data_IF_410051959623
#
_entry.id   IF_410051959623
#
_cell.length_a   1.000
_cell.length_b   1.000
_cell.length_c   1.000
_cell.angle_alpha   90.00
_cell.angle_beta   90.00
_cell.angle_gamma   90.00
#
_symmetry.space_group_name_H-M   'P 1'
#
loop_
_entity.id
_entity.type
_entity.pdbx_description
1 polymer ?
#
# COMPACT_ATOMS: atom_id res chain seq x y z
N UNK A 1 -4.04 -8.39 -18.59
CA UNK A 1 -4.65 -8.17 -18.07
C UNK A 1 -4.41 -8.46 -16.84
N UNK A 2 -3.93 -9.13 -16.36
CA UNK A 2 -3.76 -9.60 -14.75
C UNK A 2 -2.40 -9.32 -14.83
N UNK A 3 -1.72 -9.74 -15.76
CA UNK A 3 -0.14 -9.24 -16.16
C UNK A 3 0.15 -8.21 -15.32
N UNK A 4 -0.77 -7.31 -15.41
CA UNK A 4 0.23 -6.03 -15.01
C UNK A 4 0.05 -5.48 -13.46
N UNK A 5 -0.27 -6.87 -13.26
CA UNK A 5 0.40 -6.62 -11.08
C UNK A 5 1.56 -7.17 -11.28
N UNK A 6 1.86 -8.26 -11.98
CA UNK A 6 3.11 -8.72 -11.29
C UNK A 6 4.15 -7.68 -11.62
N UNK A 7 4.16 -6.85 -12.22
CA UNK A 7 5.58 -6.09 -12.15
C UNK A 7 5.31 -5.11 -11.40
N UNK A 8 4.70 -5.04 -10.59
CA UNK A 8 4.80 -4.50 -9.31
C UNK A 8 5.08 -4.62 -8.44
N UNK A 9 4.82 -6.16 -8.24
CA UNK A 9 4.93 -6.97 -7.86
C UNK A 9 6.69 -6.96 -7.26
N UNK A 10 7.42 -6.62 -8.17
CA UNK A 10 8.94 -6.61 -8.42
C UNK A 10 9.47 -5.86 -7.50
N UNK A 11 9.44 -4.65 -7.74
CA UNK A 11 9.88 -3.76 -6.73
C UNK A 11 10.13 -3.79 -5.42
N UNK A 12 9.32 -4.56 -4.77
CA UNK A 12 9.91 -5.11 -3.64
C UNK A 12 11.13 -5.50 -3.61
N UNK A 13 11.56 -6.31 -4.61
CA UNK A 13 12.49 -6.83 -4.58
C UNK A 13 14.14 -6.30 -4.04
N UNK A 14 13.53 -5.13 -4.21
CA UNK A 14 14.51 -3.84 -3.97
C UNK A 14 15.17 -4.09 -2.46
N UNK A 15 13.92 -4.25 -2.24
CA UNK A 15 13.94 -3.98 -0.54
C UNK A 15 14.72 -5.30 -0.37
N UNK A 16 14.25 -6.34 -0.87
CA UNK A 16 14.90 -7.40 0.33
C UNK A 16 16.30 -7.76 0.17
N UNK A 17 16.94 -6.97 -1.13
CA UNK A 17 18.38 -7.40 -1.26
C UNK A 17 19.00 -6.86 -0.12
N UNK A 18 18.65 -5.44 0.64
CA UNK A 18 19.05 -5.00 1.59
C UNK A 18 18.79 -5.51 2.76
N UNK A 19 18.32 -6.39 3.02
CA UNK A 19 18.10 -7.18 4.10
C UNK A 19 19.92 -8.37 4.48
N UNK A 20 20.67 -8.59 2.61
CA UNK A 20 21.37 -9.53 2.80
C UNK A 20 22.61 -8.78 3.95
N UNK A 21 22.41 -7.66 4.18
CA UNK A 21 23.87 -7.15 5.13
C UNK A 21 23.56 -7.78 6.38
N UNK A 22 22.51 -7.73 7.24
CA UNK A 22 22.07 -8.03 8.28
C UNK A 22 23.27 -9.69 8.71
N UNK A 23 24.02 -9.14 9.57
CA UNK A 23 24.44 -9.64 10.02
C UNK A 23 24.18 -10.50 11.11
N UNK A 24 23.59 -11.46 11.28
CA UNK A 24 22.81 -12.20 11.61
C UNK A 24 23.06 -12.60 13.62
N UNK A 25 24.45 -12.40 13.41
CA UNK A 25 24.86 -12.60 15.31
C UNK A 25 24.14 -11.81 15.80
N UNK A 26 24.35 -10.71 16.10
CA UNK A 26 24.74 -9.33 16.78
C UNK A 26 23.00 -8.98 16.89
N UNK A 27 22.56 -9.53 16.12
CA UNK A 27 21.02 -8.55 15.76
C UNK A 27 20.23 -9.34 16.91
N UNK A 28 20.23 -10.53 17.64
CA UNK A 28 19.54 -10.72 18.18
C UNK A 28 18.58 -10.04 18.86
N UNK A 29 19.00 -9.71 19.90
CA UNK A 29 19.00 -8.60 21.07
C UNK A 29 17.92 -7.71 20.39
N UNK A 30 19.29 -6.97 19.59
CA UNK A 30 18.90 -5.44 19.36
C UNK A 30 17.90 -5.56 18.25
N UNK A 31 17.40 -6.92 17.69
CA UNK A 31 16.69 -7.08 16.78
C UNK A 31 14.85 -7.07 17.35
N UNK A 32 15.18 -7.31 18.61
CA UNK A 32 13.80 -7.45 19.71
C UNK A 32 13.11 -6.04 19.59
N UNK A 33 14.65 -4.94 19.90
CA UNK A 33 14.33 -3.74 20.34
C UNK A 33 14.10 -2.57 19.39
N UNK A 34 14.75 -2.81 18.56
CA UNK A 34 14.03 -2.74 17.23
C UNK A 34 13.30 -2.51 16.56
N UNK A 35 12.65 -3.82 16.83
CA UNK A 35 11.37 -4.48 16.39
C UNK A 35 10.23 -3.48 17.26
N UNK A 36 10.39 -3.89 18.56
CA UNK A 36 9.60 -3.29 19.41
C UNK A 36 9.42 -1.52 19.31
N UNK A 37 10.52 -1.03 18.78
CA UNK A 37 10.38 0.43 18.26
C UNK A 37 9.91 0.75 17.17
N UNK A 38 9.92 -0.08 15.95
CA UNK A 38 8.92 0.31 14.77
C UNK A 38 7.86 0.09 15.01
N UNK A 39 7.39 -0.53 16.00
CA UNK A 39 6.17 -0.90 16.22
C UNK A 39 5.01 0.25 16.52
N UNK A 40 6.31 0.97 17.44
CA UNK A 40 5.55 2.30 17.68
C UNK A 40 5.81 3.19 16.78
N UNK A 41 6.60 3.22 15.90
CA UNK A 41 7.04 4.28 15.05
C UNK A 41 5.77 4.10 13.80
N UNK A 42 5.50 2.97 13.29
CA UNK A 42 4.33 2.24 12.55
C UNK A 42 3.38 2.93 12.66
N UNK A 43 3.24 2.99 13.68
CA UNK A 43 1.66 3.31 14.40
C UNK A 43 1.97 4.57 14.07
N UNK A 44 2.59 5.77 14.43
CA UNK A 44 2.74 7.29 14.40
C UNK A 44 2.28 7.26 12.67
N UNK A 45 2.93 6.70 11.87
CA UNK A 45 3.35 7.17 10.54
C UNK A 45 1.82 6.70 9.86
N UNK A 46 1.31 5.39 10.33
CA UNK A 46 0.18 4.83 9.99
C UNK A 46 -1.11 5.79 10.37
N UNK A 47 -1.23 6.06 11.33
CA UNK A 47 -1.43 7.60 11.69
C UNK A 47 -1.94 9.13 11.11
N UNK A 48 -0.31 9.21 10.15
CA UNK A 48 -0.23 10.54 9.65
C UNK A 48 -0.88 10.07 8.41
N UNK A 49 -0.59 8.97 7.87
CA UNK A 49 -0.82 8.92 6.49
C UNK A 49 -2.35 8.15 6.73
N UNK A 50 -3.25 8.02 7.43
CA UNK A 50 -4.45 7.57 7.15
C UNK A 50 -5.21 9.12 7.29
N UNK A 51 -4.80 10.50 8.32
CA UNK A 51 -5.30 10.79 8.27
C UNK A 51 -5.49 12.18 7.59
N UNK A 52 -3.84 12.53 7.19
CA UNK A 52 -3.81 13.32 6.14
C UNK A 52 -4.39 12.87 4.74
N UNK A 53 -4.34 11.65 4.79
CA UNK A 53 -4.71 10.82 3.31
C UNK A 53 -3.29 11.31 2.24
N UNK A 54 -1.95 10.88 2.95
CA UNK A 54 -1.07 10.96 2.02
C UNK A 54 -0.94 9.90 1.10
N UNK A 55 -2.04 8.87 1.19
CA UNK A 55 -1.73 7.96 0.36
C UNK A 55 -2.83 7.63 -0.91
N UNK A 56 -3.26 9.36 -0.86
CA UNK A 56 -4.38 9.56 -1.79
C UNK A 56 -3.19 10.10 -2.99
N UNK A 57 -2.60 10.69 -2.65
CA UNK A 57 -1.35 11.15 -3.77
C UNK A 57 -0.45 9.83 -4.83
N UNK A 58 -0.60 10.13 -5.84
CA UNK A 58 0.23 8.90 -6.59
C UNK A 58 1.54 9.31 -6.91
N UNK A 59 2.34 10.14 -6.14
CA UNK A 59 3.74 10.47 -6.30
C UNK A 59 4.56 10.29 -4.60
N UNK A 60 3.35 9.92 -4.01
CA UNK A 60 3.77 9.56 -2.83
C UNK A 60 4.84 8.26 -2.86
N UNK A 61 6.29 8.39 -2.01
CA UNK A 61 7.10 7.36 -2.46
C UNK A 61 7.46 7.26 -1.02
N UNK A 62 8.02 5.51 -1.23
CA UNK A 62 8.95 5.04 -0.22
C UNK A 62 9.85 5.85 0.63
N UNK A 63 10.72 6.94 0.01
CA UNK A 63 11.69 8.47 0.46
C UNK A 63 10.82 9.06 1.29
N UNK A 64 9.54 9.36 0.74
CA UNK A 64 9.05 10.36 1.27
C UNK A 64 8.41 9.77 3.16
N UNK A 65 7.98 8.88 2.69
CA UNK A 65 7.35 8.18 4.36
C UNK A 65 8.98 8.19 5.10
N UNK A 66 9.79 7.39 4.87
CA UNK A 66 10.88 7.28 5.35
C UNK A 66 11.37 8.90 5.87
N UNK A 67 11.31 9.37 5.44
CA UNK A 67 12.23 10.98 5.59
C UNK A 67 11.02 11.34 7.23
N UNK A 68 9.84 11.12 6.75
CA UNK A 68 8.62 11.52 7.63
C UNK A 68 9.33 11.13 9.09
N UNK A 69 9.94 9.89 9.12
CA UNK A 69 10.19 9.04 10.62
C UNK A 69 11.49 9.32 10.60
N UNK A 70 12.44 9.72 9.96
CA UNK A 70 13.84 9.58 9.95
C UNK A 70 14.30 8.58 9.72
N UNK A 71 13.99 7.66 9.29
CA UNK A 71 14.78 6.25 8.80
C UNK A 71 15.45 6.16 7.60
N UNK A 72 16.28 5.52 7.41
CA UNK A 72 17.02 5.00 6.97
C UNK A 72 15.65 3.49 5.61
N UNK A 73 16.49 3.54 4.61
CA UNK A 73 15.28 3.25 3.23
C UNK A 73 15.78 1.14 4.18
N UNK A 74 16.78 0.71 4.73
CA UNK A 74 16.67 -0.58 5.22
C UNK A 74 15.73 -0.31 5.99
N UNK A 75 15.99 0.52 6.68
CA UNK A 75 15.19 -0.04 8.46
C UNK A 75 13.26 0.51 7.82
N UNK A 76 13.34 1.16 6.88
CA UNK A 76 11.98 1.63 6.32
C UNK A 76 11.40 0.50 6.12
N UNK A 77 12.15 -0.56 5.06
CA UNK A 77 11.65 -1.52 4.36
C UNK A 77 11.11 -2.73 5.81
N UNK A 78 12.06 -2.73 6.88
CA UNK A 78 11.81 -3.85 7.43
C UNK A 78 10.60 -3.04 8.49
N UNK A 79 10.45 -2.36 8.78
CA UNK A 79 9.49 -1.64 9.80
C UNK A 79 8.21 -2.08 8.84
N UNK A 80 8.07 -1.69 7.63
CA UNK A 80 7.05 -1.72 6.73
C UNK A 80 6.52 -3.53 6.59
N UNK A 81 7.44 -4.18 6.54
CA UNK A 81 6.94 -5.38 6.62
C UNK A 81 7.06 -6.17 7.38
N UNK A 82 7.28 -5.71 8.75
CA UNK A 82 7.00 -6.27 10.14
C UNK A 82 5.32 -6.22 10.30
N UNK A 83 5.09 -4.82 10.24
CA UNK A 83 3.90 -4.55 10.35
C UNK A 83 3.14 -4.33 9.51
N UNK A 84 2.72 -4.50 8.29
CA UNK A 84 1.94 -4.86 7.58
C UNK A 84 2.05 -6.45 6.77
N UNK A 85 3.09 -7.26 6.55
CA UNK A 85 3.34 -7.90 6.22
C UNK A 85 4.03 -7.89 5.02
N UNK A 86 3.82 -6.81 4.14
CA UNK A 86 4.33 -6.65 3.02
C UNK A 86 5.02 -4.92 2.67
N UNK A 87 5.45 -5.09 1.59
CA UNK A 87 6.53 -3.84 1.32
C UNK A 87 5.19 -2.22 1.16
N UNK A 88 6.11 -1.40 0.78
CA UNK A 88 5.42 -0.02 0.66
C UNK A 88 4.25 0.00 -0.05
N UNK A 89 4.78 -0.49 -1.39
CA UNK A 89 3.74 -0.20 -2.20
C UNK A 89 2.23 -1.20 -2.22
N UNK A 90 2.79 -2.42 -0.95
CA UNK A 90 1.40 -2.95 -0.91
C UNK A 90 0.67 -2.65 0.27
N UNK A 91 1.41 -1.98 1.04
CA UNK A 91 0.68 -1.37 2.46
C UNK A 91 -0.34 0.26 1.60
N UNK A 92 0.39 0.59 0.75
CA UNK A 92 -0.29 1.92 0.00
C UNK A 92 -1.30 1.48 -0.51
N UNK A 93 -1.14 0.44 -1.15
CA UNK A 93 -2.16 0.39 -2.56
C UNK A 93 -3.55 -0.11 -1.24
N UNK A 94 -3.37 -1.23 -0.43
CA UNK A 94 -4.46 -1.71 0.34
C UNK A 94 -4.83 -0.69 0.62
N UNK A 95 -4.32 0.56 1.28
CA UNK A 95 -4.97 2.06 1.55
C UNK A 95 -6.12 2.70 -0.03
N UNK A 96 -5.11 2.65 -0.90
CA UNK A 96 -5.91 3.54 -1.95
C UNK A 96 -7.11 2.29 -2.42
N UNK A 97 -7.41 1.00 -2.20
CA UNK A 97 -8.38 0.03 -2.81
C UNK A 97 -9.75 0.39 -2.03
N UNK A 98 -8.98 0.15 -0.38
CA UNK A 98 -10.20 0.50 0.08
C UNK A 98 -10.90 1.74 0.23
N UNK A 99 -10.31 3.00 -0.14
CA UNK A 99 -10.83 4.54 -0.37
C UNK A 99 -11.75 3.96 -1.52
N UNK A 100 -11.35 3.30 -3.28
CA UNK A 100 -11.68 3.46 -4.08
C UNK A 100 -13.07 2.44 -4.01
N UNK A 101 -12.98 1.57 -3.36
CA UNK A 101 -14.63 0.51 -2.83
C UNK A 101 -15.10 2.08 -2.28
N UNK A 102 -14.73 2.16 -1.27
CA UNK A 102 -16.08 3.04 -0.60
C UNK A 102 -16.20 4.53 -1.38
N UNK A 103 -15.66 4.61 -2.29
CA UNK A 103 -16.09 5.89 -3.11
C UNK A 103 -16.84 5.46 -4.02
N UNK A 104 -16.70 4.17 -4.87
CA UNK A 104 -17.59 3.74 -5.51
C UNK A 104 -19.15 3.46 -5.14
N UNK A 105 -19.27 2.87 -4.01
CA UNK A 105 -20.44 2.82 -3.18
C UNK A 105 -20.66 3.70 -3.18
N UNK A 106 -20.33 5.22 -2.75
CA UNK A 106 -21.08 6.79 -2.90
C UNK A 106 -21.15 7.04 -3.62
N UNK A 107 -20.41 7.15 -5.14
CA UNK A 107 -20.55 7.38 -6.12
C UNK A 107 -20.79 6.95 -7.25
N UNK A 108 -21.89 5.68 -7.31
CA UNK A 108 -21.77 4.71 -8.64
C UNK A 108 -21.78 5.21 -9.81
N UNK A 109 -21.75 6.36 -10.40
CA UNK A 109 -21.93 7.19 -11.81
C UNK A 109 -20.40 7.72 -11.93
N UNK A 110 -19.86 7.46 -10.84
CA UNK A 110 -18.13 7.93 -10.85
C UNK A 110 -17.67 6.99 -12.86
N UNK A 111 -16.91 7.07 -13.37
CA UNK A 111 -16.28 6.54 -14.16
C UNK A 111 -14.52 5.87 -13.22
N UNK A 112 -14.85 4.99 -13.85
CA UNK A 112 -13.50 3.65 -13.08
C UNK A 112 -12.24 4.53 -13.23
N UNK A 113 -11.95 5.30 -14.83
CA UNK A 113 -11.15 6.30 -14.60
C UNK A 113 -10.70 7.39 -13.15
N UNK A 114 -12.04 7.95 -12.87
CA UNK A 114 -12.42 9.12 -11.89
C UNK A 114 -12.47 8.42 -11.10
N UNK A 115 -12.41 7.17 -10.24
CA UNK A 115 -12.12 6.31 -9.31
C UNK A 115 -10.43 6.12 -9.31
N UNK A 116 -9.91 5.76 -10.15
CA UNK A 116 -8.32 5.43 -9.74
C UNK A 116 -7.75 6.48 -10.02
N UNK A 117 -8.48 7.63 -9.77
CA UNK A 117 -7.14 8.97 -9.83
C UNK A 117 -7.88 9.74 -8.85
N UNK A 118 -8.87 9.65 -8.87
CA UNK A 118 -9.10 10.22 -6.93
C UNK A 118 -8.37 9.54 -5.43
N UNK A 119 -8.84 7.72 -6.08
CA UNK A 119 -7.56 7.41 -5.16
C UNK A 119 -6.35 6.86 -5.16
N UNK A 120 -5.88 7.45 -6.07
CA UNK A 120 -4.43 7.23 -5.94
C UNK A 120 -3.45 7.04 -6.93
N UNK A 121 -4.93 6.24 -7.56
CA UNK A 121 -3.59 5.05 -8.67
C UNK A 121 -2.97 5.68 -9.56
N UNK A 122 -1.90 5.30 -9.98
CA UNK A 122 -1.52 6.04 -11.68
C UNK A 122 -2.01 5.63 -12.79
N UNK A 123 -2.52 3.97 -12.31
CA UNK A 123 -3.03 3.54 -13.30
C UNK A 123 -4.48 2.83 -13.48
N UNK A 124 -5.31 2.07 -14.35
CA UNK A 124 -6.23 1.81 -14.00
C UNK A 124 -6.38 0.19 -14.07
N UNK A 125 -5.69 -0.07 -14.95
CA UNK A 125 -4.87 -1.71 -14.75
C UNK A 125 -4.47 -1.70 -13.27
N UNK A 126 -3.67 -0.96 -12.23
CA UNK A 126 -3.66 -1.58 -11.20
C UNK A 126 -4.82 -1.33 -10.20
N UNK A 127 -5.65 -0.76 -10.79
CA UNK A 127 -6.66 -0.40 -9.54
C UNK A 127 -8.08 -1.55 -9.99
N UNK A 128 -8.17 -1.84 -11.22
CA UNK A 128 -8.71 -3.23 -11.71
C UNK A 128 -8.29 -4.27 -11.05
N UNK A 129 -7.00 -4.86 -11.20
CA UNK A 129 -5.97 -6.11 -10.49
C UNK A 129 -6.45 -5.95 -9.16
N UNK A 130 -6.57 -4.69 -8.27
CA UNK A 130 -6.20 -4.96 -6.89
C UNK A 130 -7.86 -4.66 -6.00
N UNK A 131 -8.52 -4.43 -7.35
CA UNK A 131 -10.05 -4.27 -7.25
C UNK A 131 -10.75 -5.76 -6.92
N UNK A 132 -10.03 -6.55 -7.95
CA UNK A 132 -10.56 -8.09 -8.09
C UNK A 132 -9.95 -8.93 -7.15
N UNK A 133 -8.48 -8.78 -7.03
CA UNK A 133 -8.36 -9.24 -5.94
C UNK A 133 -9.07 -8.92 -4.51
N UNK A 134 -9.23 -7.92 -3.88
CA UNK A 134 -10.35 -7.36 -2.93
C UNK A 134 -11.67 -7.97 -2.68
N UNK A 135 -12.22 -8.14 -3.98
CA UNK A 135 -13.52 -8.17 -3.93
C UNK A 135 -14.11 -9.17 -4.68
N UNK A 136 -13.45 -9.99 -5.36
CA UNK A 136 -13.94 -10.98 -6.38
C UNK A 136 -14.36 -10.25 -7.47
N UNK A 137 -14.60 -9.28 -7.91
CA UNK A 137 -15.18 -8.37 -8.61
C UNK A 137 -14.20 -7.43 -9.58
N UNK A 138 -14.50 -7.02 -10.71
CA UNK A 138 -13.61 -6.29 -11.54
C UNK A 138 -14.69 -4.43 -11.35
N UNK A 139 -13.86 -3.64 -10.95
CA UNK A 139 -14.89 -2.15 -10.72
C UNK A 139 -16.14 -2.12 -11.51
N UNK A 140 -16.12 -2.72 -12.50
CA UNK A 140 -17.47 -2.71 -13.58
C UNK A 140 -18.18 -3.64 -13.15
N UNK A 141 -17.77 -4.29 -12.82
CA UNK A 141 -19.15 -6.18 -12.18
C UNK A 141 -19.52 -5.13 -10.82
N UNK A 142 -18.85 -4.97 -10.01
CA UNK A 142 -19.38 -4.10 -8.75
C UNK A 142 -20.21 -3.37 -8.74
N UNK A 143 -19.98 -2.40 -10.02
CA UNK A 143 -20.85 -1.17 -10.50
C UNK A 143 -22.01 -1.79 -10.48
N UNK A 144 -21.83 -2.62 -11.37
CA UNK A 144 -23.56 -3.15 -11.86
C UNK A 144 -24.15 -4.11 -10.86
N UNK A 145 -23.23 -4.74 -10.22
CA UNK A 145 -23.64 -5.47 -8.84
C UNK A 145 -24.90 -4.05 -8.26
N UNK A 146 -24.02 -3.10 -7.85
CA UNK A 146 -25.07 -2.24 -6.43
C UNK A 146 -25.85 -1.58 -7.64
N UNK A 147 -25.99 -1.53 -8.73
CA UNK A 147 -27.07 -1.22 -9.50
C UNK A 147 -28.25 -2.23 -9.51
N UNK A 148 -27.80 -2.95 -9.50
CA UNK A 148 -29.31 -4.43 -9.17
C UNK A 148 -29.62 -4.36 -7.79
N UNK A 149 -29.05 -4.06 -7.12
CA UNK A 149 -29.50 -3.88 -5.65
C UNK A 149 -29.83 -2.46 -5.48
N UNK A 150 -29.88 -1.66 -5.65
CA UNK A 150 -30.94 -0.32 -5.98
C UNK A 150 -31.49 0.20 -6.51
#
# INVERSE_FOLDING_TARGET
>A
EDPVVVPLDLEPDEESSEKIDLSLDEVSENHDEEEAENKKIFKDLNRIVVQDQLYLSPELSREDLAQIVHLNNARFARMIKENTGTNFNGYVNELRINYAIKLLKRHPNYTIRAIADEAGFNSTPILYSMFKKKTGMTPYEFKKAQESIG
#
